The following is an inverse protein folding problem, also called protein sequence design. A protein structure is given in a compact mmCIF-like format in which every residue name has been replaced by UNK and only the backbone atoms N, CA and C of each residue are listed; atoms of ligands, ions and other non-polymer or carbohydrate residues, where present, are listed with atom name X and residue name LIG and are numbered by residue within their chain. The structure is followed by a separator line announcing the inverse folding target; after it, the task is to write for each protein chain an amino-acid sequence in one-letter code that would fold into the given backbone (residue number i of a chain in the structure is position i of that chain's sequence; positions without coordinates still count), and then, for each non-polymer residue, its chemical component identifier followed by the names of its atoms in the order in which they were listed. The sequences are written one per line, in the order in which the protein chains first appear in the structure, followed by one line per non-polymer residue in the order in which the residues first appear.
data_IF_018571098238
#
_entry.id   IF_018571098238
#
_cell.length_a   1.000
_cell.length_b   1.000
_cell.length_c   1.000
_cell.angle_alpha   90.00
_cell.angle_beta   90.00
_cell.angle_gamma   90.00
#
_symmetry.space_group_name_H-M   'P 1'
#
loop_
_entity.id
_entity.type
_entity.pdbx_description
1 polymer ?
#
# COMPACT_ATOMS: atom_id res chain seq x y z
N UNK A 1 -4.23 9.53 2.95
CA UNK A 1 -4.01 7.74 2.68
C UNK A 1 -5.57 7.27 3.00
N UNK A 2 -5.52 6.16 2.90
CA UNK A 2 -6.81 4.91 2.78
C UNK A 2 -6.48 3.58 2.84
N UNK A 3 -5.83 3.33 4.25
CA UNK A 3 -5.86 2.02 4.78
C UNK A 3 -6.78 1.13 4.26
N UNK A 4 -6.86 0.08 3.32
CA UNK A 4 -8.08 -0.68 2.54
C UNK A 4 -8.10 -2.16 3.38
N UNK A 5 -6.65 -2.50 4.07
CA UNK A 5 -6.44 -3.58 4.45
C UNK A 5 -5.16 -3.58 5.69
N UNK A 6 -5.89 -4.24 6.79
CA UNK A 6 -4.85 -4.69 8.40
C UNK A 6 -4.88 -5.78 8.43
N UNK A 7 -3.77 -7.00 9.00
CA UNK A 7 -3.49 -7.67 9.22
C UNK A 7 -2.24 -7.79 10.17
N UNK A 8 -2.21 -8.38 11.46
CA UNK A 8 -1.41 -8.71 12.24
C UNK A 8 -1.15 -10.27 12.05
N UNK A 9 0.58 -10.24 11.27
CA UNK A 9 0.61 -11.86 11.93
C UNK A 9 1.70 -12.46 12.98
N UNK A 10 2.05 -13.64 12.75
CA UNK A 10 2.16 -14.60 14.10
C UNK A 10 4.14 -13.63 14.27
N UNK A 11 4.32 -12.97 13.95
CA UNK A 11 5.58 -12.20 14.23
C UNK A 11 5.41 -10.96 14.95
N UNK A 12 4.24 -10.98 15.78
CA UNK A 12 3.60 -9.02 15.88
C UNK A 12 3.90 -8.37 15.31
N UNK A 13 3.59 -8.10 14.04
CA UNK A 13 3.65 -7.34 12.89
C UNK A 13 2.41 -6.74 12.43
N UNK A 14 2.07 -5.71 12.15
CA UNK A 14 0.93 -4.70 11.45
C UNK A 14 1.39 -4.41 10.21
N UNK A 15 0.77 -5.40 9.66
CA UNK A 15 0.66 -4.99 8.00
C UNK A 15 -0.74 -4.08 7.49
N UNK A 16 -0.13 -3.05 6.74
CA UNK A 16 -1.03 -2.43 5.99
C UNK A 16 -0.98 -2.26 4.83
N UNK A 17 -2.13 -2.84 3.88
CA UNK A 17 -2.08 -2.44 2.41
C UNK A 17 -2.61 -0.98 2.29
N UNK A 18 -2.17 -0.25 1.69
CA UNK A 18 -1.81 1.42 1.41
C UNK A 18 -2.48 1.04 -0.12
N UNK A 19 -3.30 1.23 -0.76
CA UNK A 19 -3.72 1.31 -2.24
C UNK A 19 -3.49 2.35 -2.79
N UNK A 20 -2.97 3.78 -2.29
CA UNK A 20 -2.66 4.96 -2.94
C UNK A 20 -3.75 5.77 -3.52
N UNK A 21 -4.97 5.44 -3.83
CA UNK A 21 -5.90 5.55 -4.75
C UNK A 21 -6.91 6.61 -3.84
N UNK A 22 -6.39 7.46 -3.33
CA UNK A 22 -8.04 8.31 -2.85
C UNK A 22 -8.58 8.74 -3.81
N UNK A 23 -10.34 8.55 -3.33
CA UNK A 23 -11.44 8.48 -4.17
C UNK A 23 -11.46 7.93 -5.61
N UNK A 24 -10.54 6.83 -5.79
CA UNK A 24 -11.11 6.05 -6.75
C UNK A 24 -10.01 6.40 -7.67
N UNK A 25 -8.73 7.94 -7.94
CA UNK A 25 -7.82 8.40 -8.38
C UNK A 25 -6.62 7.26 -9.06
N UNK A 26 -6.66 7.46 -10.35
CA UNK A 26 -4.80 6.41 -10.47
C UNK A 26 -4.23 6.79 -9.72
N UNK A 27 -3.16 5.65 -9.90
CA UNK A 27 -2.06 5.64 -8.58
C UNK A 27 -0.95 6.07 -9.73
N UNK A 28 0.23 6.65 -8.83
CA UNK A 28 1.23 6.86 -9.08
C UNK A 28 2.06 6.21 -8.37
N UNK A 29 3.64 6.57 -8.92
CA UNK A 29 4.67 5.56 -8.96
C UNK A 29 4.99 5.81 -6.95
N UNK A 30 5.17 4.82 -6.00
CA UNK A 30 4.95 5.06 -5.01
C UNK A 30 3.91 4.88 -3.86
N UNK A 31 2.89 5.17 -4.54
CA UNK A 31 1.24 5.17 -4.07
C UNK A 31 1.15 3.82 -3.51
N UNK A 32 0.56 2.83 -4.17
CA UNK A 32 0.35 1.36 -4.03
C UNK A 32 1.44 0.74 -3.13
N UNK A 33 1.02 0.62 -1.91
CA UNK A 33 2.44 -0.32 -1.09
C UNK A 33 2.02 -1.43 -0.10
N UNK A 34 2.59 -1.92 0.47
CA UNK A 34 2.91 -3.15 1.59
C UNK A 34 3.47 -2.39 2.69
N UNK A 35 3.10 -2.46 3.67
CA UNK A 35 3.85 -1.56 5.10
C UNK A 35 3.63 -2.13 5.62
N UNK A 36 5.29 -2.54 6.96
CA UNK A 36 5.23 -3.95 7.97
C UNK A 36 5.40 -2.46 9.20
N UNK A 37 4.72 -2.60 10.55
CA UNK A 37 4.91 -1.65 11.51
C UNK A 37 5.28 -2.74 12.59
N UNK A 38 6.35 -2.97 13.56
CA UNK A 38 6.63 -3.61 14.52
C UNK A 38 6.09 -3.04 15.77
N UNK A 39 5.06 -3.90 15.93
CA UNK A 39 4.26 -3.42 17.18
C UNK A 39 4.90 -3.65 18.63
N UNK A 40 6.10 -3.69 18.79
CA UNK A 40 6.53 -3.55 19.65
C UNK A 40 7.70 -2.36 20.38
N UNK A 41 7.70 -2.03 18.85
CA UNK A 41 8.87 -0.09 18.99
C UNK A 41 7.23 0.76 18.22
N UNK A 42 6.66 0.55 17.48
CA UNK A 42 5.58 1.27 16.76
C UNK A 42 6.23 1.68 15.47
N UNK A 43 7.39 0.99 14.94
CA UNK A 43 8.07 1.74 14.30
C UNK A 43 7.89 1.12 12.88
N UNK A 44 7.92 1.79 11.85
CA UNK A 44 7.56 1.10 10.10
C UNK A 44 9.04 0.75 10.11
N UNK A 45 9.44 -0.98 9.60
CA UNK A 45 10.40 -1.73 9.90
C UNK A 45 10.73 -2.02 8.55
N UNK A 46 9.29 -2.31 7.56
CA UNK A 46 9.23 -2.54 5.81
C UNK A 46 8.48 -1.56 5.31
N UNK A 47 9.21 -0.86 4.08
CA UNK A 47 8.01 -0.83 3.21
C UNK A 47 8.43 -1.63 1.71
N UNK A 48 7.58 -2.13 0.99
CA UNK A 48 7.23 -2.74 -0.16
C UNK A 48 6.30 -1.99 -1.30
N UNK A 49 7.10 -1.19 -1.95
CA UNK A 49 6.31 -0.66 -3.24
C UNK A 49 6.46 -1.60 -3.90
N UNK A 50 4.82 -1.87 -4.59
CA UNK A 50 4.10 -2.12 -5.87
C UNK A 50 5.37 -1.88 -7.07
N UNK A 51 5.22 -2.41 -7.83
CA UNK A 51 6.09 -2.34 -9.60
C UNK A 51 4.87 -1.48 -9.87
N UNK A 52 5.04 -0.03 -10.61
CA UNK A 52 4.30 0.57 -11.22
C UNK A 52 4.16 -0.02 -12.27
N UNK A 53 2.31 -0.37 -12.70
CA UNK A 53 1.94 -0.93 -14.38
C UNK A 53 3.18 0.19 -15.61
N UNK A 54 3.94 -0.35 -15.62
CA UNK A 54 4.93 0.24 -17.28
C UNK A 54 3.72 1.48 -17.61
N UNK A 55 2.79 1.02 -18.40
CA UNK A 55 1.79 1.98 -18.91
C UNK A 55 0.50 1.76 -18.37
N UNK A 56 -0.06 2.89 -17.80
CA UNK A 56 -1.19 2.87 -17.37
C UNK A 56 -1.75 4.13 -18.04
N UNK A 57 -1.80 3.80 -19.55
CA UNK A 57 -2.37 4.83 -20.68
C UNK A 57 -4.01 4.86 -20.17
N UNK A 58 -4.89 6.09 -20.57
CA UNK A 58 -5.97 6.24 -19.97
C UNK A 58 -6.86 5.05 -20.44
N UNK A 59 -7.63 4.67 -18.98
CA UNK A 59 -8.34 3.53 -19.11
C UNK A 59 -9.94 4.24 -19.68
N UNK A 60 -10.02 3.89 -20.88
CA UNK A 60 -11.17 3.80 -21.66
C UNK A 60 -12.13 3.04 -21.35
N UNK A 61 -12.97 3.48 -19.98
CA UNK A 61 -14.27 2.69 -19.58
C UNK A 61 -15.45 3.10 -20.68
N UNK A 62 -15.67 1.66 -21.31
CA UNK A 62 -16.25 1.37 -22.43
C UNK A 62 -17.68 0.61 -21.54
#
# INVERSE_FOLDING_TARGET
MSVQSIVVDPADRLWLLDTGSPMFAPTEHGGPKLVCVDLTTDEVGQTILFRTPIDAGPVRLR
#
